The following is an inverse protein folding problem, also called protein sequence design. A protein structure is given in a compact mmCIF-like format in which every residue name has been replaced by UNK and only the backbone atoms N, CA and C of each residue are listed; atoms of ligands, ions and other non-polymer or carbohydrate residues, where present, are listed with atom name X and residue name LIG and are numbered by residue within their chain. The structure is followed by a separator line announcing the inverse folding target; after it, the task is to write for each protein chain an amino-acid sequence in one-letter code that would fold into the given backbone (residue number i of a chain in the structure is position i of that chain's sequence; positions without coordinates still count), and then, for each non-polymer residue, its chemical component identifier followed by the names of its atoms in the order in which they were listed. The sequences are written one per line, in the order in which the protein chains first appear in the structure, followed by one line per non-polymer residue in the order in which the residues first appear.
data_IF_749002160937
#
_entry.id   IF_749002160937
#
_cell.length_a   1.000
_cell.length_b   1.000
_cell.length_c   1.000
_cell.angle_alpha   90.00
_cell.angle_beta   90.00
_cell.angle_gamma   90.00
#
_symmetry.space_group_name_H-M   'P 1'
#
loop_
_entity.id
_entity.type
_entity.pdbx_description
1 polymer ?
#
# COMPACT_ATOMS: atom_id res chain seq x y z
N UNK A 1 -1.46 48.03 -48.22
CA UNK A 1 -0.75 47.04 -47.86
C UNK A 1 -1.50 45.64 -48.53
N UNK A 2 -0.26 44.83 -48.98
CA UNK A 2 -1.12 43.93 -49.87
C UNK A 2 -1.83 42.58 -49.34
N UNK A 3 -2.46 42.42 -50.26
CA UNK A 3 -3.51 40.34 -49.65
C UNK A 3 -2.76 39.37 -49.60
N UNK A 4 -1.40 39.54 -50.47
CA UNK A 4 -1.06 38.32 -49.98
C UNK A 4 -0.13 39.01 -48.89
N UNK A 5 0.40 40.02 -48.28
CA UNK A 5 1.11 39.85 -46.53
C UNK A 5 0.16 39.53 -45.29
N UNK A 6 -1.55 39.97 -45.82
CA UNK A 6 -2.18 39.41 -45.04
C UNK A 6 -2.93 37.80 -44.51
N UNK A 7 -3.09 36.76 -46.20
CA UNK A 7 -3.09 35.62 -46.45
C UNK A 7 -1.77 35.05 -45.81
N UNK A 8 -0.39 35.39 -45.65
CA UNK A 8 0.71 34.74 -44.62
C UNK A 8 0.64 34.90 -43.47
N UNK A 9 0.15 36.29 -42.47
CA UNK A 9 -0.07 36.29 -41.43
C UNK A 9 -0.86 35.07 -40.72
N UNK A 10 -2.03 35.00 -41.61
CA UNK A 10 -3.42 34.00 -40.84
C UNK A 10 -2.62 33.01 -40.80
N UNK A 11 -1.93 32.58 -42.08
CA UNK A 11 -1.88 31.10 -42.18
C UNK A 11 -0.74 30.71 -40.83
N UNK A 12 0.27 31.81 -40.64
CA UNK A 12 1.43 31.64 -39.59
C UNK A 12 0.54 31.61 -38.27
N UNK A 13 -0.09 32.31 -37.98
CA UNK A 13 -1.10 32.23 -36.58
C UNK A 13 -1.75 31.02 -36.51
N UNK A 14 -2.16 30.48 -37.28
CA UNK A 14 -3.08 28.81 -37.33
C UNK A 14 -2.16 28.13 -37.25
N UNK A 15 -0.82 27.69 -37.55
CA UNK A 15 0.01 26.86 -37.62
C UNK A 15 0.56 26.67 -36.00
N UNK A 16 0.61 28.24 -35.51
CA UNK A 16 1.11 28.45 -34.24
C UNK A 16 -0.05 27.76 -33.53
N UNK A 17 -1.20 28.17 -33.46
CA UNK A 17 -2.55 27.82 -32.45
C UNK A 17 -2.47 26.00 -32.42
N UNK A 18 -1.98 25.17 -33.87
CA UNK A 18 -2.36 23.91 -33.83
C UNK A 18 -0.90 23.36 -32.42
N UNK A 19 0.46 24.02 -32.87
CA UNK A 19 1.29 23.07 -32.26
C UNK A 19 1.32 23.59 -30.83
N UNK A 20 0.39 24.05 -29.86
CA UNK A 20 0.17 24.41 -28.88
C UNK A 20 -0.83 23.18 -27.84
N UNK A 21 -1.56 22.30 -28.92
CA UNK A 21 -2.29 21.19 -28.68
C UNK A 21 -1.49 20.10 -27.99
N UNK A 22 -0.51 19.89 -28.66
CA UNK A 22 0.02 18.77 -28.71
C UNK A 22 1.11 18.00 -27.29
N UNK A 23 1.30 19.67 -26.36
CA UNK A 23 1.78 19.37 -25.29
C UNK A 23 1.18 18.23 -23.92
N UNK A 24 0.24 17.92 -23.61
CA UNK A 24 -0.65 17.76 -22.52
C UNK A 24 -0.87 15.91 -22.57
N UNK A 25 -0.29 15.05 -23.70
CA UNK A 25 -0.88 13.80 -23.83
C UNK A 25 -0.20 12.82 -23.31
N UNK A 26 1.14 13.46 -22.19
CA UNK A 26 1.49 12.38 -21.63
C UNK A 26 1.46 11.87 -19.91
N UNK A 27 0.42 13.26 -19.77
CA UNK A 27 -0.14 12.99 -18.25
C UNK A 27 -0.98 12.19 -17.67
N UNK A 28 -0.69 10.65 -17.47
CA UNK A 28 -1.96 10.25 -16.90
C UNK A 28 -2.40 10.45 -15.88
N UNK A 29 -3.49 10.73 -15.73
CA UNK A 29 -4.14 11.17 -14.07
C UNK A 29 -4.86 10.00 -13.96
N UNK A 30 -4.05 9.38 -13.28
CA UNK A 30 -4.71 7.69 -12.13
C UNK A 30 -3.71 7.22 -11.20
N UNK A 31 -4.32 6.71 -10.64
CA UNK A 31 -3.71 5.90 -9.77
C UNK A 31 -3.11 4.15 -10.40
N UNK A 32 -3.71 4.20 -11.48
CA UNK A 32 -3.26 2.97 -12.53
C UNK A 32 -1.36 2.88 -12.91
N UNK A 33 -0.74 3.57 -12.80
CA UNK A 33 0.44 3.17 -13.80
C UNK A 33 1.41 3.28 -12.73
N UNK A 34 0.81 3.31 -11.34
CA UNK A 34 1.57 2.82 -10.24
C UNK A 34 1.34 1.31 -9.80
N UNK A 35 1.05 0.61 -10.07
CA UNK A 35 0.71 -0.79 -10.19
C UNK A 35 0.62 -1.53 -11.44
N UNK A 36 1.49 -3.06 -11.33
CA UNK A 36 1.75 -4.17 -11.98
C UNK A 36 0.02 -4.29 -12.85
N UNK A 37 0.28 -3.69 -14.15
CA UNK A 37 -1.04 -3.91 -15.51
C UNK A 37 -1.40 -5.23 -15.67
N UNK A 38 -0.95 -5.60 -15.37
CA UNK A 38 -1.06 -7.39 -15.80
C UNK A 38 -1.77 -8.22 -14.75
N UNK A 39 -1.68 -7.54 -13.67
CA UNK A 39 -2.82 -8.00 -12.60
C UNK A 39 -3.52 -7.30 -12.28
N UNK A 40 -5.41 -8.00 -12.22
CA UNK A 40 -6.41 -7.33 -11.86
C UNK A 40 -6.81 -7.72 -10.83
N UNK A 41 -6.81 -8.99 -10.10
CA UNK A 41 -7.46 -9.20 -9.30
C UNK A 41 -6.46 -10.33 -8.14
N UNK A 42 -6.92 -9.43 -7.15
CA UNK A 42 -5.76 -10.54 -5.70
C UNK A 42 -6.74 -11.32 -4.77
N UNK A 43 -6.24 -12.49 -4.58
CA UNK A 43 -7.39 -13.12 -3.52
C UNK A 43 -6.39 -13.01 -2.21
N UNK A 44 -6.43 -12.44 -1.03
CA UNK A 44 -6.03 -12.04 0.13
C UNK A 44 -6.46 -13.48 1.35
N UNK A 45 -5.98 -14.74 1.59
CA UNK A 45 -6.61 -14.99 2.88
C UNK A 45 -6.32 -14.46 4.08
N UNK A 46 -7.36 -15.29 5.09
CA UNK A 46 -6.92 -15.17 6.59
C UNK A 46 -5.69 -15.12 7.12
N UNK A 47 -5.08 -13.73 6.78
CA UNK A 47 -3.66 -13.56 8.01
C UNK A 47 -3.40 -14.75 8.99
N UNK A 48 -2.52 -15.35 9.23
CA UNK A 48 -2.21 -16.32 10.46
C UNK A 48 -1.51 -15.32 11.54
N UNK A 49 -1.73 -15.57 12.69
CA UNK A 49 -1.13 -15.45 14.09
C UNK A 49 -0.59 -15.84 14.98
N UNK A 50 0.45 -15.68 15.30
CA UNK A 50 1.34 -16.46 16.34
C UNK A 50 1.14 -15.35 17.45
N UNK A 51 0.38 -14.59 17.88
CA UNK A 51 0.04 -13.51 18.61
C UNK A 51 -1.39 -14.55 19.60
N UNK A 52 -0.70 -14.30 20.74
CA UNK A 52 -1.68 -14.87 21.80
C UNK A 52 -3.19 -14.24 21.65
N UNK A 53 -3.00 -12.98 21.01
CA UNK A 53 -4.71 -12.11 21.01
C UNK A 53 -5.24 -12.69 20.10
N UNK A 54 -6.47 -13.00 20.25
CA UNK A 54 -7.69 -13.40 19.62
C UNK A 54 -8.04 -12.28 18.27
N UNK A 55 -8.67 -12.71 17.18
CA UNK A 55 -9.04 -11.83 16.00
C UNK A 55 -7.85 -11.14 15.55
N UNK A 56 -6.33 -11.32 15.68
CA UNK A 56 -5.63 -10.16 15.48
C UNK A 56 -5.55 -10.53 13.64
N UNK A 57 -5.53 -11.26 13.07
CA UNK A 57 -5.39 -11.86 11.75
C UNK A 57 -6.58 -11.89 10.72
N UNK A 58 -7.11 -11.72 11.73
CA UNK A 58 -8.83 -11.18 10.84
C UNK A 58 -8.98 -9.72 10.80
N UNK A 59 -8.92 -8.89 11.79
CA UNK A 59 -8.71 -7.56 11.98
C UNK A 59 -7.85 -6.92 10.43
N UNK A 60 -6.76 -7.41 10.51
CA UNK A 60 -5.68 -7.35 9.39
C UNK A 60 -5.71 -7.48 8.22
N UNK A 61 -6.38 -8.48 8.20
CA UNK A 61 -7.07 -8.90 6.53
C UNK A 61 -7.83 -7.95 6.09
N UNK A 62 -8.86 -7.62 7.18
CA UNK A 62 -9.84 -6.42 6.71
C UNK A 62 -9.52 -5.12 6.50
N UNK A 63 -8.41 -4.79 7.05
CA UNK A 63 -7.66 -3.90 7.33
C UNK A 63 -6.88 -4.04 5.66
N UNK A 64 -6.29 -4.89 5.69
CA UNK A 64 -5.58 -5.14 4.51
C UNK A 64 -6.79 -4.67 3.15
N UNK A 65 -7.62 -5.97 2.70
CA UNK A 65 -8.77 -6.01 2.06
C UNK A 65 -9.36 -4.36 1.61
N UNK A 66 -9.56 -3.75 3.21
CA UNK A 66 -10.26 -2.48 2.66
C UNK A 66 -8.99 -1.23 2.01
N UNK A 67 -7.79 -1.23 2.41
CA UNK A 67 -6.49 -0.54 1.80
C UNK A 67 -6.47 -1.00 0.30
N UNK A 68 -6.61 -2.35 -0.16
CA UNK A 68 -6.36 -2.41 -1.19
C UNK A 68 -7.84 -1.75 -2.40
N UNK A 69 -8.52 -1.73 -1.69
CA UNK A 69 -10.16 -1.68 -2.35
C UNK A 69 -10.17 -0.23 -2.96
N UNK A 70 -9.57 0.23 -1.71
CA UNK A 70 -9.30 1.72 -1.81
C UNK A 70 -8.60 2.58 -2.36
N UNK A 71 -7.15 2.23 -2.27
CA UNK A 71 -5.83 2.77 -3.43
C UNK A 71 -5.33 2.34 -4.55
N UNK A 72 -5.94 0.97 -4.78
CA UNK A 72 -5.57 -0.40 -5.97
C UNK A 72 -6.89 -0.04 -6.90
N UNK A 73 -6.27 -0.51 -8.18
CA UNK A 73 -7.14 -0.49 -9.31
C UNK A 73 -7.66 -2.24 -9.03
N UNK A 74 -6.71 -3.03 -8.69
CA UNK A 74 -7.25 -4.61 -8.12
C UNK A 74 -8.81 -4.77 -7.62
N UNK A 75 -9.01 -5.92 -7.92
CA UNK A 75 -10.32 -6.66 -7.38
C UNK A 75 -10.29 -7.55 -6.61
N UNK A 76 -10.46 -7.67 -5.36
CA UNK A 76 -10.58 -8.99 -4.34
C UNK A 76 -11.26 -10.02 -4.86
N UNK A 77 -10.95 -10.90 -5.38
CA UNK A 77 -11.28 -12.54 -5.91
C UNK A 77 -10.83 -13.55 -4.98
N UNK A 78 -12.09 -14.88 -5.63
CA UNK A 78 -11.62 -16.11 -4.73
C UNK A 78 -10.37 -16.64 -4.98
N UNK A 79 -10.03 -17.80 -4.52
CA UNK A 79 -8.35 -18.69 -5.02
C UNK A 79 -8.04 -18.82 -6.22
N UNK A 80 -9.42 -19.42 -6.73
CA UNK A 80 -9.57 -19.70 -8.05
C UNK A 80 -9.54 -19.00 -9.12
N UNK A 81 -9.68 -17.85 -9.33
CA UNK A 81 -10.00 -17.01 -10.01
C UNK A 81 -9.10 -15.56 -9.94
N UNK A 82 -8.27 -15.53 -9.23
CA UNK A 82 -7.67 -14.64 -8.75
C UNK A 82 -6.41 -14.70 -9.79
N UNK A 83 -5.38 -13.33 -10.01
CA UNK A 83 -4.53 -13.26 -10.63
C UNK A 83 -2.97 -13.48 -9.96
N UNK A 84 -3.65 -13.12 -8.51
CA UNK A 84 -2.14 -13.12 -7.55
C UNK A 84 -2.41 -13.77 -6.36
N UNK A 85 -1.84 -13.86 -5.06
CA UNK A 85 -2.28 -14.18 -3.98
C UNK A 85 -1.24 -13.82 -2.84
N UNK A 86 -1.98 -12.83 -1.55
CA UNK A 86 -1.43 -12.24 -0.72
C UNK A 86 -1.39 -12.80 0.33
N UNK A 87 -0.52 -13.45 1.23
CA UNK A 87 -0.52 -14.31 1.92
C UNK A 87 0.18 -12.87 3.22
N UNK A 88 -0.10 -13.35 4.51
CA UNK A 88 0.69 -12.84 5.41
C UNK A 88 0.25 -13.34 6.79
N UNK A 89 1.52 -13.23 7.43
CA UNK A 89 1.72 -13.99 9.05
C UNK A 89 1.99 -12.75 10.11
N UNK A 90 1.22 -12.61 10.99
CA UNK A 90 1.73 -12.31 12.57
C UNK A 90 2.72 -12.63 13.41
N UNK A 91 4.17 -11.84 13.00
CA UNK A 91 5.79 -12.72 13.89
C UNK A 91 5.17 -11.99 15.00
N UNK A 92 4.81 -10.82 15.28
CA UNK A 92 5.24 -10.11 16.58
C UNK A 92 4.29 -9.22 17.23
N UNK A 93 3.80 -9.13 18.17
CA UNK A 93 2.95 -8.61 18.92
C UNK A 93 3.73 -7.99 20.48
N UNK A 94 3.87 -6.90 20.34
CA UNK A 94 4.60 -6.36 21.55
C UNK A 94 3.97 -4.86 22.36
N UNK A 95 4.18 -4.90 23.08
CA UNK A 95 3.57 -3.57 24.25
C UNK A 95 4.89 -3.25 25.29
N UNK A 96 5.38 -1.63 24.73
CA UNK A 96 6.66 -1.80 25.77
C UNK A 96 5.86 -0.29 26.58
N UNK A 97 6.21 -0.02 27.80
CA UNK A 97 6.24 1.09 28.47
C UNK A 97 7.37 1.92 28.19
N UNK A 98 7.37 3.00 27.16
CA UNK A 98 8.02 3.96 27.35
C UNK A 98 8.32 5.38 28.09
N UNK A 99 7.07 5.13 28.93
CA UNK A 99 7.37 6.71 30.05
C UNK A 99 6.50 5.63 31.27
N UNK A 100 7.47 6.21 32.31
CA UNK A 100 6.74 6.11 33.96
C UNK A 100 6.31 7.07 34.58
N UNK A 101 5.45 6.77 35.29
CA UNK A 101 5.29 8.26 36.28
C UNK A 101 6.31 7.93 37.88
N UNK A 102 6.36 8.80 38.29
CA UNK A 102 7.00 8.78 39.54
C UNK A 102 6.54 7.38 40.48
N UNK A 103 5.55 6.96 39.73
CA UNK A 103 5.07 6.11 41.22
C UNK A 103 5.00 4.97 40.24
N UNK A 104 5.90 4.98 39.28
CA UNK A 104 5.71 3.54 38.26
C UNK A 104 4.78 2.95 37.36
N UNK A 105 3.72 3.94 37.52
CA UNK A 105 2.41 3.37 36.39
C UNK A 105 2.61 3.98 35.24
N UNK A 106 2.40 3.12 33.91
CA UNK A 106 2.59 3.25 32.77
C UNK A 106 2.11 5.05 32.01
N UNK A 107 2.56 5.96 31.65
CA UNK A 107 2.24 6.91 31.26
C UNK A 107 1.89 7.15 29.68
N UNK A 108 3.09 6.39 29.02
CA UNK A 108 3.21 6.15 27.87
C UNK A 108 3.65 4.70 27.41
N UNK A 109 2.73 4.54 26.46
CA UNK A 109 2.70 2.70 25.73
C UNK A 109 2.98 2.92 24.16
N UNK A 110 4.12 1.79 23.80
CA UNK A 110 3.77 1.82 22.51
C UNK A 110 3.15 0.20 22.30
N UNK A 111 2.58 0.30 21.15
CA UNK A 111 2.00 -1.33 20.65
C UNK A 111 2.79 -1.33 19.57
N UNK A 112 3.68 -2.59 19.20
CA UNK A 112 4.21 -3.08 17.63
C UNK A 112 3.72 -3.77 17.48
N UNK A 113 3.44 -3.98 16.13
CA UNK A 113 3.21 -5.12 15.05
C UNK A 113 4.11 -5.93 14.54
N UNK A 114 4.35 -7.24 14.15
CA UNK A 114 5.37 -7.22 12.78
C UNK A 114 4.65 -8.30 12.36
N UNK A 115 4.41 -8.23 10.89
CA UNK A 115 4.17 -9.06 10.01
C UNK A 115 5.01 -9.57 8.74
N UNK A 116 5.14 -11.12 8.64
CA UNK A 116 5.35 -11.06 6.88
C UNK A 116 4.71 -11.43 6.01
N UNK A 117 4.90 -10.93 4.64
CA UNK A 117 4.06 -10.41 3.98
C UNK A 117 4.42 -11.20 2.32
N UNK A 118 4.17 -12.17 1.75
CA UNK A 118 4.14 -12.93 0.56
C UNK A 118 3.07 -12.10 -0.82
N UNK A 119 3.80 -11.97 -1.91
CA UNK A 119 3.19 -11.35 -2.90
C UNK A 119 3.29 -12.53 -3.98
N UNK A 120 2.44 -13.52 -4.56
CA UNK A 120 2.92 -14.59 -5.67
C UNK A 120 1.86 -14.19 -6.94
N UNK A 121 2.25 -14.16 -7.84
CA UNK A 121 1.62 -14.63 -9.10
C UNK A 121 0.74 -15.72 -9.00
N UNK A 122 -0.25 -15.83 -9.88
CA UNK A 122 -1.01 -17.32 -10.23
C UNK A 122 0.28 -18.57 -10.40
N UNK A 123 1.37 -18.57 -11.03
CA UNK A 123 2.06 -19.32 -11.31
C UNK A 123 3.23 -19.33 -9.94
N UNK A 124 3.01 -18.81 -8.86
CA UNK A 124 3.78 -18.96 -8.28
C UNK A 124 5.04 -17.77 -8.00
N UNK A 125 5.28 -17.27 -9.02
CA UNK A 125 6.42 -15.85 -9.29
C UNK A 125 6.30 -15.10 -8.08
N UNK A 126 7.25 -14.49 -7.32
CA UNK A 126 6.85 -13.46 -6.29
C UNK A 126 6.91 -12.00 -7.71
N UNK A 127 6.00 -11.33 -7.28
CA UNK A 127 5.62 -9.39 -7.93
C UNK A 127 6.24 -9.00 -7.68
N UNK A 128 6.87 -9.27 -6.73
CA UNK A 128 8.30 -8.37 -6.47
C UNK A 128 10.07 -8.72 -5.75
N UNK A 129 10.52 -8.56 -7.34
CA UNK A 129 11.74 -9.50 -7.67
C UNK A 129 12.73 -7.80 -7.49
N UNK A 130 13.42 -7.57 -6.62
CA UNK A 130 14.25 -6.57 -6.71
C UNK A 130 15.61 -7.12 -6.30
N UNK A 131 16.23 -8.08 -5.98
CA UNK A 131 17.48 -8.34 -6.47
C UNK A 131 17.72 -9.44 -7.43
N UNK A 132 19.12 -8.98 -7.81
CA UNK A 132 19.66 -9.74 -8.83
C UNK A 132 20.58 -10.98 -8.31
N UNK A 133 20.39 -11.26 -7.20
CA UNK A 133 20.76 -12.62 -6.08
C UNK A 133 19.79 -13.57 -6.28
N UNK A 134 20.12 -14.81 -6.45
CA UNK A 134 18.61 -15.66 -6.27
C UNK A 134 18.29 -16.02 -4.55
N UNK A 135 18.08 -15.20 -4.13
CA UNK A 135 17.65 -15.88 -2.60
C UNK A 135 16.41 -16.86 -2.55
N UNK A 136 16.18 -17.01 -1.34
CA UNK A 136 14.74 -18.30 -1.53
C UNK A 136 13.29 -16.76 -1.43
N UNK A 137 12.33 -17.73 -1.86
CA UNK A 137 11.05 -17.01 -2.40
C UNK A 137 11.02 -15.46 -0.87
N UNK A 138 10.96 -14.38 -1.05
CA UNK A 138 11.35 -13.39 0.57
C UNK A 138 10.33 -12.78 0.30
N UNK A 139 9.80 -13.75 1.99
CA UNK A 139 9.11 -12.92 3.13
C UNK A 139 9.72 -11.24 3.05
N UNK A 140 8.86 -10.52 2.80
CA UNK A 140 8.49 -9.05 3.13
C UNK A 140 8.71 -8.80 5.02
N UNK A 141 9.63 -8.48 5.49
CA UNK A 141 9.29 -8.16 6.98
C UNK A 141 8.72 -6.81 7.13
N UNK A 142 7.81 -6.46 7.82
CA UNK A 142 6.61 -5.19 8.24
C UNK A 142 6.19 -5.18 9.24
N UNK A 143 6.73 -3.71 9.66
CA UNK A 143 6.81 -3.53 11.28
C UNK A 143 5.72 -2.02 11.31
N UNK A 144 4.78 -2.39 12.27
CA UNK A 144 4.58 -0.97 12.67
C UNK A 144 4.30 -0.38 13.99
N UNK A 145 3.93 0.70 14.80
CA UNK A 145 3.66 0.76 16.18
C UNK A 145 2.94 2.20 16.27
N UNK A 146 2.35 1.76 17.16
CA UNK A 146 1.36 3.15 17.51
C UNK A 146 1.56 3.81 18.92
N UNK A 147 1.49 4.74 19.82
CA UNK A 147 1.78 5.25 20.83
C UNK A 147 0.93 5.29 21.08
N UNK A 148 0.15 5.23 22.80
CA UNK A 148 -0.79 5.58 23.71
C UNK A 148 -0.55 6.09 24.81
N UNK A 149 -1.46 6.99 25.32
CA UNK A 149 -1.26 7.74 26.66
C UNK A 149 -2.89 7.53 27.39
N UNK A 150 -3.02 6.36 28.42
CA UNK A 150 -4.04 6.22 28.95
C UNK A 150 -4.46 7.47 29.69
N UNK A 151 -3.92 8.50 30.28
CA UNK A 151 -4.11 9.37 30.93
C UNK A 151 -5.41 10.15 29.81
N UNK A 152 -5.30 10.29 28.67
CA UNK A 152 -6.44 10.90 27.61
C UNK A 152 -6.97 9.91 26.87
N UNK A 153 -6.95 9.30 27.79
CA UNK A 153 -8.64 8.21 27.18
C UNK A 153 -8.14 7.29 25.62
N UNK A 154 -6.89 7.17 25.95
CA UNK A 154 -6.30 6.25 24.47
C UNK A 154 -6.74 4.89 25.44
N UNK A 155 -6.64 3.56 24.33
CA UNK A 155 -6.75 2.28 24.96
C UNK A 155 -5.71 1.83 23.93
N UNK A 156 -5.33 0.84 24.45
CA UNK A 156 -4.36 -0.52 23.70
C UNK A 156 -5.36 -0.77 22.34
N UNK A 157 -6.29 -1.13 22.88
CA UNK A 157 -7.06 -1.50 21.25
C UNK A 157 -7.19 -0.33 20.22
N UNK A 158 -7.21 0.99 20.62
CA UNK A 158 -7.13 1.94 19.79
C UNK A 158 -5.64 2.33 18.48
N UNK A 159 -4.65 2.24 20.04
CA UNK A 159 -3.01 2.01 19.39
C UNK A 159 -3.09 0.78 18.23
N UNK A 160 -3.21 -0.28 18.47
CA UNK A 160 -3.22 -1.86 17.91
C UNK A 160 -4.07 -1.25 16.19
N UNK A 161 -5.29 -0.64 16.44
CA UNK A 161 -6.32 -0.75 15.54
C UNK A 161 -5.33 0.21 14.38
N UNK A 162 -4.64 1.36 14.96
CA UNK A 162 -3.67 2.27 14.25
C UNK A 162 -2.83 1.94 13.74
N UNK A 163 -2.10 0.73 14.16
CA UNK A 163 -0.72 -0.01 13.60
C UNK A 163 -1.14 -0.78 12.89
N UNK A 164 -2.50 -2.17 12.81
CA UNK A 164 -2.73 -2.48 11.94
C UNK A 164 -3.24 -1.58 10.37
N UNK A 165 -4.06 -0.16 10.86
CA UNK A 165 -3.74 0.22 9.30
C UNK A 165 -2.21 1.15 8.73
N UNK A 166 -1.91 1.25 9.86
CA UNK A 166 -0.50 1.67 9.18
C UNK A 166 -0.05 0.38 8.09
N UNK A 167 0.27 -0.69 8.71
CA UNK A 167 0.73 -2.07 8.35
C UNK A 167 -0.07 -2.10 7.00
N UNK A 168 -1.14 -2.20 6.69
CA UNK A 168 -2.29 -2.14 5.54
C UNK A 168 -1.70 -1.19 4.76
N UNK A 169 -1.39 -0.06 5.17
CA UNK A 169 -0.87 0.90 4.01
C UNK A 169 0.08 0.25 3.46
N UNK A 170 1.15 0.21 4.30
CA UNK A 170 2.50 -0.66 4.05
C UNK A 170 2.29 -1.80 3.03
N UNK A 171 1.71 -2.60 3.35
CA UNK A 171 1.44 -3.93 2.69
C UNK A 171 0.68 -3.39 0.95
N UNK A 172 0.30 -2.59 1.29
CA UNK A 172 -0.45 -1.96 -0.16
C UNK A 172 0.93 -1.08 -1.09
N UNK A 173 1.86 -0.50 -0.32
CA UNK A 173 2.77 0.36 -0.77
C UNK A 173 3.55 -0.73 -2.07
N UNK A 174 4.20 -1.94 -1.12
CA UNK A 174 4.49 -2.67 -1.67
C UNK A 174 4.36 -3.10 -2.58
N UNK A 175 2.93 -3.02 -2.64
CA UNK A 175 2.22 -3.86 -4.79
C UNK A 175 2.42 -2.22 -5.29
N UNK A 176 3.03 -1.47 -5.13
CA UNK A 176 3.36 -0.60 -6.22
C UNK A 176 4.64 -0.54 -7.23
N UNK A 177 4.26 -0.51 -7.68
CA UNK A 177 5.68 -0.66 -8.80
C UNK A 177 7.05 0.20 -8.58
N UNK A 178 8.04 -0.14 -8.47
CA UNK A 178 9.09 0.31 -8.19
C UNK A 178 9.03 1.80 -9.32
N UNK A 179 10.13 2.44 -8.81
CA UNK A 179 10.01 3.82 -10.05
C UNK A 179 11.75 3.49 -10.97
#
# INVERSE_FOLDING_TARGET
MSRRRFLHVALGVSAAFWGAVVGCAGYQIGNRGLFPADIQTVHVPMFESDSLRRHLGERLTEAVCKEIERRTPYKLANNDSADSVLTGRIVGDRNNVLVNTLTGDPRELQVGLQVQVTWVDRRGSLLRDEATIPLPPEVTDISASANLVPEVGQSVATAQQEAIRRIAQQIVNLMETPW
#
